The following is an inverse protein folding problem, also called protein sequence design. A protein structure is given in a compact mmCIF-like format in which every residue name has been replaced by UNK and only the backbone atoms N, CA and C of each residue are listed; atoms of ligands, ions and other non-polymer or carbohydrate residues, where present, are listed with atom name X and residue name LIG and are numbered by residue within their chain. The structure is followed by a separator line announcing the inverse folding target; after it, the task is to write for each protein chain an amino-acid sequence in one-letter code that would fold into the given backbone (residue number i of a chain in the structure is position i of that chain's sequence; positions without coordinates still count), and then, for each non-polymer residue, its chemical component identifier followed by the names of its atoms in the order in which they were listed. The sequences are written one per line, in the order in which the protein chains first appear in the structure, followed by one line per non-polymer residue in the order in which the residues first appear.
data_IF_832707863710
#
_entry.id   IF_832707863710
#
_cell.length_a   1.000
_cell.length_b   1.000
_cell.length_c   1.000
_cell.angle_alpha   90.00
_cell.angle_beta   90.00
_cell.angle_gamma   90.00
#
_symmetry.space_group_name_H-M   'P 1'
#
loop_
_entity.id
_entity.type
_entity.pdbx_description
1 polymer ?
#
# COMPACT_ATOMS: atom_id res chain seq x y z
N UNK A 1 -13.39 -20.77 38.16
CA UNK A 1 -13.29 -21.22 37.44
C UNK A 1 -12.35 -20.84 36.61
N UNK A 2 -11.08 -21.36 36.48
CA UNK A 2 -9.41 -20.73 35.93
C UNK A 2 -10.58 -20.67 34.37
N UNK A 3 -10.46 -19.33 33.66
CA UNK A 3 -10.51 -19.08 32.27
C UNK A 3 -9.43 -19.53 31.59
N UNK A 4 -9.50 -20.22 30.74
CA UNK A 4 -8.55 -20.95 29.75
C UNK A 4 -7.91 -20.36 28.75
N UNK A 5 -9.25 -19.54 28.10
CA UNK A 5 -8.94 -18.01 27.39
C UNK A 5 -8.31 -17.14 27.93
N UNK A 6 -8.13 -15.87 27.74
CA UNK A 6 -7.63 -14.60 28.21
C UNK A 6 -8.80 -13.84 27.57
N UNK A 7 -9.78 -13.66 28.63
CA UNK A 7 -10.95 -12.47 28.28
C UNK A 7 -10.22 -11.10 27.94
N UNK A 8 -8.77 -10.67 28.52
CA UNK A 8 -8.53 -9.29 27.99
C UNK A 8 -8.06 -9.03 26.57
N UNK A 9 -7.21 -11.08 25.89
CA UNK A 9 -6.78 -10.60 24.71
C UNK A 9 -7.93 -10.45 23.63
N UNK A 10 -9.00 -11.30 24.13
CA UNK A 10 -10.03 -11.41 22.82
C UNK A 10 -10.62 -10.31 23.19
N UNK A 11 -11.03 -9.62 23.89
CA UNK A 11 -11.44 -7.66 23.87
C UNK A 11 -10.61 -7.26 23.04
N UNK A 12 -9.02 -7.34 23.47
CA UNK A 12 -8.32 -6.47 22.90
C UNK A 12 -7.50 -6.76 21.65
N UNK A 13 -7.80 -7.64 21.04
CA UNK A 13 -7.52 -8.05 19.49
C UNK A 13 -8.97 -7.32 18.74
N UNK A 14 -10.00 -7.47 18.99
CA UNK A 14 -11.14 -7.36 18.44
C UNK A 14 -11.16 -5.70 18.44
N UNK A 15 -10.82 -4.93 19.67
CA UNK A 15 -10.86 -4.13 19.52
C UNK A 15 -9.74 -3.19 18.86
N UNK A 16 -8.47 -3.38 18.74
CA UNK A 16 -7.31 -3.37 17.57
C UNK A 16 -8.21 -3.45 16.33
N UNK A 17 -8.81 -4.07 15.80
CA UNK A 17 -9.49 -3.95 15.03
C UNK A 17 -10.71 -2.78 14.52
N UNK A 18 -11.40 -2.72 15.37
CA UNK A 18 -11.99 -1.79 15.99
C UNK A 18 -13.38 -2.39 15.61
N UNK A 19 -13.50 -3.75 15.67
CA UNK A 19 -14.46 -4.71 14.83
C UNK A 19 -15.77 -4.82 16.01
N UNK A 20 -16.92 -4.54 15.50
CA UNK A 20 -17.65 -5.39 16.58
C UNK A 20 -17.84 -6.16 16.72
N UNK A 21 -19.01 -7.04 17.24
CA UNK A 21 -19.24 -8.43 17.69
C UNK A 21 -20.08 -8.82 16.30
N UNK A 22 -20.96 -7.91 15.51
CA UNK A 22 -21.58 -8.20 14.43
C UNK A 22 -20.40 -8.57 13.23
N UNK A 23 -19.53 -7.72 13.27
CA UNK A 23 -18.33 -8.08 12.19
C UNK A 23 -17.62 -9.21 12.58
N UNK A 24 -17.32 -9.32 13.62
CA UNK A 24 -16.80 -11.00 13.66
C UNK A 24 -17.42 -12.18 13.41
N UNK A 25 -19.40 -11.87 13.86
CA UNK A 25 -20.02 -13.30 13.05
C UNK A 25 -20.10 -12.71 11.52
N UNK A 26 -20.17 -11.73 11.17
CA UNK A 26 -20.26 -11.98 9.64
C UNK A 26 -18.63 -12.40 8.81
N UNK A 27 -17.69 -12.26 9.75
CA UNK A 27 -16.42 -12.51 8.86
C UNK A 27 -16.44 -14.09 9.65
N UNK A 28 -16.43 -14.52 10.32
CA UNK A 28 -17.01 -16.08 10.92
C UNK A 28 -17.48 -16.85 9.92
N UNK A 29 -18.79 -16.14 9.62
CA UNK A 29 -19.19 -17.07 8.61
C UNK A 29 -18.94 -17.27 6.87
N UNK A 30 -18.66 -16.22 6.43
CA UNK A 30 -17.39 -16.24 5.77
C UNK A 30 -16.31 -17.25 5.27
N UNK A 31 -15.41 -16.90 6.45
CA UNK A 31 -14.40 -18.39 6.25
C UNK A 31 -14.73 -19.65 5.90
N UNK A 32 -15.96 -20.13 5.83
CA UNK A 32 -16.51 -21.40 5.72
C UNK A 32 -16.02 -22.45 6.32
N UNK A 33 -15.69 -23.66 5.51
CA UNK A 33 -15.91 -24.87 5.83
C UNK A 33 -14.94 -25.49 7.36
N UNK A 34 -13.61 -24.35 6.97
CA UNK A 34 -12.78 -24.94 8.17
C UNK A 34 -12.57 -24.07 9.38
N UNK A 35 -13.48 -23.84 9.64
CA UNK A 35 -14.04 -22.26 10.40
C UNK A 35 -15.46 -22.71 11.08
N UNK A 36 -15.16 -22.43 12.38
CA UNK A 36 -16.34 -22.66 13.16
C UNK A 36 -16.92 -21.44 13.30
N UNK A 37 -18.56 -20.97 13.21
CA UNK A 37 -19.08 -19.27 12.89
C UNK A 37 -19.20 -19.11 14.54
N UNK A 38 -19.30 -18.05 14.51
CA UNK A 38 -18.89 -16.93 16.16
C UNK A 38 -20.48 -15.97 15.99
N UNK A 39 -21.08 -16.71 16.83
CA UNK A 39 -22.48 -15.77 17.02
C UNK A 39 -21.90 -14.88 18.12
N UNK A 40 -22.23 -12.85 17.62
CA UNK A 40 -22.23 -12.01 17.82
C UNK A 40 -22.71 -12.17 19.69
N UNK A 41 -23.85 -12.69 20.22
CA UNK A 41 -23.90 -12.78 21.40
C UNK A 41 -23.28 -13.86 22.11
N UNK A 42 -22.90 -15.12 21.46
CA UNK A 42 -21.72 -15.76 22.01
C UNK A 42 -20.76 -14.89 22.81
N UNK A 43 -20.05 -14.59 21.62
CA UNK A 43 -18.62 -13.31 21.91
C UNK A 43 -19.25 -12.32 22.64
N UNK A 44 -19.86 -12.13 23.08
CA UNK A 44 -20.01 -11.26 23.84
C UNK A 44 -19.82 -11.26 25.86
N UNK A 45 -20.83 -12.98 25.51
CA UNK A 45 -20.59 -13.26 26.76
C UNK A 45 -19.18 -14.14 27.22
N UNK A 46 -18.43 -14.84 26.00
CA UNK A 46 -16.64 -14.99 26.07
C UNK A 46 -16.36 -13.65 26.72
N UNK A 47 -16.59 -12.37 26.35
CA UNK A 47 -15.69 -11.10 26.72
C UNK A 47 -16.43 -10.72 28.21
N UNK A 48 -17.21 -10.66 28.32
CA UNK A 48 -18.06 -10.80 29.89
C UNK A 48 -17.54 -11.32 30.62
N UNK A 49 -16.99 -13.08 30.41
CA UNK A 49 -16.54 -14.25 31.31
C UNK A 49 -18.27 -14.52 31.49
N UNK A 50 -19.00 -14.66 31.42
CA UNK A 50 -20.22 -15.33 31.18
C UNK A 50 -20.47 -16.79 30.49
N UNK A 51 -19.50 -17.22 29.66
CA UNK A 51 -19.70 -18.09 28.91
C UNK A 51 -18.09 -18.44 28.78
N UNK A 52 -17.36 -19.13 27.99
CA UNK A 52 -15.99 -19.54 27.57
C UNK A 52 -16.07 -20.33 26.09
N UNK A 53 -15.18 -20.03 25.29
CA UNK A 53 -15.23 -20.07 23.69
C UNK A 53 -14.32 -22.07 24.04
N UNK A 54 -14.44 -22.76 22.84
CA UNK A 54 -13.76 -23.81 22.22
C UNK A 54 -12.62 -23.44 21.77
N UNK A 55 -11.67 -24.31 21.69
CA UNK A 55 -10.38 -24.19 20.45
C UNK A 55 -10.60 -23.88 19.27
N UNK A 56 -11.42 -24.17 18.82
CA UNK A 56 -12.04 -24.11 17.30
C UNK A 56 -12.27 -22.57 16.71
N UNK A 57 -13.51 -22.22 18.09
CA UNK A 57 -13.75 -21.07 18.05
C UNK A 57 -12.54 -19.91 18.25
N UNK A 58 -11.76 -20.38 18.88
CA UNK A 58 -10.44 -19.28 19.60
C UNK A 58 -9.81 -19.51 17.83
N UNK A 59 -9.60 -20.34 17.13
CA UNK A 59 -8.83 -20.81 15.84
C UNK A 59 -9.57 -19.99 14.68
N UNK A 60 -10.93 -19.67 14.88
CA UNK A 60 -11.75 -18.83 14.23
C UNK A 60 -11.41 -17.24 14.65
N UNK A 61 -11.50 -17.11 15.34
CA UNK A 61 -11.15 -15.33 16.10
C UNK A 61 -9.60 -15.34 15.87
N UNK A 62 -8.15 -16.25 15.89
CA UNK A 62 -7.19 -16.09 15.39
C UNK A 62 -6.98 -15.74 14.05
N UNK A 63 -7.97 -16.60 13.59
CA UNK A 63 -7.59 -16.01 11.83
C UNK A 63 -8.29 -14.17 11.60
N UNK A 64 -9.74 -14.35 12.31
CA UNK A 64 -10.23 -12.78 12.06
C UNK A 64 -9.78 -11.66 12.20
N UNK A 65 -8.56 -11.70 13.78
CA UNK A 65 -7.79 -11.46 14.23
C UNK A 65 -6.74 -10.72 13.88
N UNK A 66 -6.25 -12.00 12.65
CA UNK A 66 -5.06 -11.76 12.39
C UNK A 66 -3.73 -11.91 13.47
N UNK A 67 -4.07 -12.85 14.52
CA UNK A 67 -2.98 -12.98 15.11
C UNK A 67 -2.69 -14.46 15.64
N UNK A 68 -1.79 -14.99 15.93
CA UNK A 68 -1.34 -16.64 16.44
C UNK A 68 -2.51 -17.17 17.52
N UNK A 69 -3.17 -17.87 17.56
CA UNK A 69 -4.07 -18.62 18.51
C UNK A 69 -3.41 -18.56 19.71
N UNK A 70 -2.04 -18.88 20.13
CA UNK A 70 -1.86 -18.48 20.97
C UNK A 70 -1.38 -17.76 21.85
N UNK A 71 -2.05 -16.46 21.32
CA UNK A 71 -2.36 -15.32 22.49
C UNK A 71 -3.23 -15.18 23.18
N UNK A 72 -4.12 -15.94 22.93
CA UNK A 72 -5.02 -16.06 23.84
C UNK A 72 -4.76 -16.64 25.30
N UNK A 73 -3.71 -17.43 25.35
CA UNK A 73 -3.42 -17.88 26.31
C UNK A 73 -2.51 -17.29 27.21
N UNK A 74 -1.71 -15.84 26.64
CA UNK A 74 -1.06 -15.45 27.50
C UNK A 74 -1.75 -14.65 28.68
N UNK A 75 -0.51 -14.57 29.65
CA UNK A 75 -1.12 -14.27 30.54
C UNK A 75 -1.35 -12.41 30.97
N UNK A 76 -0.88 -12.12 30.02
CA UNK A 76 -0.95 -10.50 29.47
C UNK A 76 -1.26 -10.03 28.11
N UNK A 77 -1.69 -8.68 27.51
CA UNK A 77 -1.88 -8.46 26.31
C UNK A 77 -0.58 -8.62 25.67
N UNK A 78 -0.43 -8.92 24.20
CA UNK A 78 1.22 -8.91 23.95
C UNK A 78 1.42 -7.52 23.49
N UNK A 79 2.36 -7.28 23.86
CA UNK A 79 3.02 -6.01 23.52
C UNK A 79 3.63 -5.93 22.07
N UNK A 80 2.82 -5.29 21.35
CA UNK A 80 2.84 -5.49 19.82
C UNK A 80 3.89 -4.49 19.05
N UNK A 81 5.11 -4.70 18.44
CA UNK A 81 6.09 -4.09 17.93
C UNK A 81 5.03 -2.73 17.09
N UNK A 82 4.28 -3.51 16.60
CA UNK A 82 3.33 -2.23 15.42
C UNK A 82 3.02 -0.66 16.22
N UNK A 83 3.36 -0.64 17.26
CA UNK A 83 2.98 0.99 17.57
C UNK A 83 4.31 1.38 17.18
N UNK A 84 5.05 0.96 16.57
CA UNK A 84 6.14 2.00 15.32
C UNK A 84 5.84 1.87 14.25
N UNK A 85 5.17 0.47 13.61
CA UNK A 85 4.45 0.89 12.46
C UNK A 85 3.20 2.06 12.12
N UNK A 86 2.46 1.83 13.05
CA UNK A 86 1.18 2.63 12.49
C UNK A 86 1.45 3.85 13.27
N UNK A 87 2.53 4.17 13.88
CA UNK A 87 3.01 5.62 14.56
C UNK A 87 2.84 6.74 13.56
N UNK A 88 2.87 6.05 12.36
CA UNK A 88 3.17 7.10 10.97
C UNK A 88 1.46 7.54 10.53
N UNK A 89 0.36 6.72 10.82
CA UNK A 89 -0.72 6.58 10.59
C UNK A 89 -2.04 7.22 11.51
N UNK A 90 -1.02 7.86 12.92
CA UNK A 90 -1.82 7.39 13.92
C UNK A 90 -3.44 8.76 14.28
N UNK A 91 -3.11 9.63 13.04
CA UNK A 91 -4.29 10.29 12.68
C UNK A 91 -5.12 10.01 11.80
N UNK A 92 -4.76 8.90 10.64
CA UNK A 92 -5.56 8.44 10.00
C UNK A 92 -6.13 7.40 9.99
N UNK A 93 -5.07 6.30 10.93
CA UNK A 93 -5.93 5.08 11.43
C UNK A 93 -7.17 5.24 12.35
N UNK A 94 -7.55 6.46 12.79
CA UNK A 94 -8.78 6.77 13.44
C UNK A 94 -9.92 6.50 12.78
N UNK A 95 -9.74 6.85 10.78
CA UNK A 95 -11.14 6.75 9.68
C UNK A 95 -10.47 5.62 9.51
N UNK A 96 -10.01 5.01 9.69
CA UNK A 96 -10.09 2.99 8.92
C UNK A 96 -11.10 2.16 9.55
N UNK A 97 -11.67 1.62 8.13
CA UNK A 97 -12.65 0.40 7.78
C UNK A 97 -11.73 -0.53 9.12
N UNK A 98 -12.92 -1.72 9.40
CA UNK A 98 -12.29 -2.90 10.27
C UNK A 98 -11.67 -3.51 9.22
N UNK A 99 -12.08 -3.50 7.77
CA UNK A 99 -11.74 -4.38 7.02
C UNK A 99 -10.33 -3.81 6.79
N UNK A 100 -9.98 -2.67 6.00
CA UNK A 100 -8.83 -2.02 6.03
C UNK A 100 -7.77 -2.73 7.17
N UNK A 101 -8.43 -2.06 8.21
CA UNK A 101 -7.21 -2.12 9.66
C UNK A 101 -6.80 -3.92 9.23
N UNK A 102 -7.90 -4.76 9.49
CA UNK A 102 -7.62 -6.06 8.91
C UNK A 102 -6.12 -6.57 7.88
N UNK A 103 -6.51 -5.68 7.15
CA UNK A 103 -6.03 -6.22 5.50
C UNK A 103 -4.43 -5.98 5.89
N UNK A 104 -4.02 -4.58 6.62
CA UNK A 104 -2.88 -3.68 7.03
C UNK A 104 -2.07 -5.14 7.56
N UNK A 105 -2.86 -5.45 8.62
CA UNK A 105 -2.11 -6.42 10.30
C UNK A 105 -1.75 -7.31 8.72
N UNK A 106 -2.56 -8.00 8.29
CA UNK A 106 -2.47 -9.23 7.63
C UNK A 106 -0.87 -9.16 6.63
N UNK A 107 -0.93 -7.74 6.12
CA UNK A 107 0.46 -7.23 4.91
C UNK A 107 1.46 -7.61 5.96
N UNK A 108 1.36 -6.55 7.23
CA UNK A 108 2.40 -6.44 8.05
C UNK A 108 2.80 -8.42 8.55
N UNK A 109 1.95 -8.92 8.77
CA UNK A 109 1.93 -10.05 9.35
C UNK A 109 2.60 -11.31 8.46
N UNK A 110 1.98 -11.40 7.13
CA UNK A 110 2.80 -11.81 5.71
C UNK A 110 4.37 -11.44 5.92
N UNK A 111 4.75 -9.78 5.53
CA UNK A 111 6.35 -9.32 5.25
C UNK A 111 7.05 -10.12 6.34
N UNK A 112 6.71 -10.22 7.96
CA UNK A 112 7.36 -10.77 9.05
C UNK A 112 7.58 -11.79 8.66
N UNK A 113 6.80 -13.10 8.38
CA UNK A 113 6.91 -14.25 7.92
C UNK A 113 8.02 -14.64 7.13
N UNK A 114 7.63 -13.35 5.95
CA UNK A 114 8.77 -14.01 4.77
C UNK A 114 9.77 -13.27 5.38
N UNK A 115 10.40 -12.47 6.05
CA UNK A 115 11.55 -12.20 6.24
C UNK A 115 11.96 -13.46 7.68
N UNK A 116 11.24 -13.33 8.21
CA UNK A 116 11.73 -14.96 9.14
C UNK A 116 12.01 -16.06 8.16
N UNK A 117 11.13 -16.32 7.61
CA UNK A 117 11.77 -17.40 6.30
C UNK A 117 12.80 -16.93 5.58
N UNK A 118 13.19 -16.13 5.01
CA UNK A 118 14.52 -15.54 4.42
C UNK A 118 15.28 -15.76 5.54
N UNK A 119 15.40 -15.45 6.70
CA UNK A 119 16.54 -15.36 7.96
C UNK A 119 16.77 -17.12 7.80
N UNK A 120 15.73 -17.50 8.60
CA UNK A 120 15.52 -19.37 8.26
C UNK A 120 16.28 -20.63 7.83
N UNK A 121 15.62 -19.74 6.64
CA UNK A 121 16.32 -20.53 5.09
C UNK A 121 17.81 -20.44 4.92
N UNK A 122 18.43 -18.90 5.73
CA UNK A 122 19.84 -18.66 5.02
C UNK A 122 20.40 -18.07 3.52
N UNK A 123 18.84 -17.37 3.16
CA UNK A 123 18.98 -17.17 1.84
C UNK A 123 19.01 -16.07 1.34
N UNK A 124 20.36 -15.30 0.71
CA UNK A 124 20.79 -14.33 0.42
C UNK A 124 19.87 -13.77 -0.46
N UNK A 125 18.68 -12.74 -0.11
CA UNK A 125 18.20 -11.79 -0.92
C UNK A 125 19.47 -10.37 -1.50
N UNK A 126 19.25 -10.58 -3.05
CA UNK A 126 19.96 -9.18 -3.77
C UNK A 126 19.48 -7.55 -3.09
N UNK A 127 19.58 -7.11 -2.18
CA UNK A 127 19.08 -5.64 -1.50
C UNK A 127 20.80 -4.74 -1.96
N UNK A 128 19.55 -4.58 -3.55
CA UNK A 128 20.11 -3.33 -4.33
C UNK A 128 19.64 -1.78 -3.84
N UNK A 129 18.67 -1.68 -3.23
CA UNK A 129 17.67 -0.77 -2.23
C UNK A 129 18.40 -0.77 -1.31
N UNK A 130 18.35 0.50 -0.86
CA UNK A 130 19.20 0.94 0.49
C UNK A 130 18.11 1.48 1.74
N UNK A 131 17.98 1.63 2.90
CA UNK A 131 16.77 2.42 3.40
C UNK A 131 17.23 2.95 3.37
N UNK A 132 16.58 4.84 3.28
CA UNK A 132 17.13 6.22 3.77
C UNK A 132 18.04 6.13 2.34
N UNK A 133 17.69 5.64 1.13
CA UNK A 133 19.11 5.67 0.05
C UNK A 133 18.76 7.09 -0.64
N UNK A 134 17.53 7.76 -0.19
CA UNK A 134 17.55 9.13 -0.67
C UNK A 134 16.96 10.00 0.18
N UNK A 135 16.71 11.48 0.42
CA UNK A 135 15.97 12.15 0.92
C UNK A 135 14.37 12.35 0.11
N UNK A 136 13.65 13.02 1.18
CA UNK A 136 12.37 13.78 1.00
C UNK A 136 12.92 14.76 0.37
N UNK A 137 13.44 15.82 0.53
CA UNK A 137 14.26 17.19 -0.16
C UNK A 137 15.26 16.81 -1.56
N UNK A 138 15.28 15.99 -1.93
CA UNK A 138 16.41 15.84 -3.18
C UNK A 138 15.46 15.91 -4.25
N UNK A 139 15.60 15.78 -5.62
CA UNK A 139 14.81 16.34 -6.21
C UNK A 139 13.90 15.02 -7.62
N UNK A 140 12.91 15.07 -7.01
CA UNK A 140 11.91 13.54 -7.43
C UNK A 140 11.70 13.09 -8.67
N UNK A 141 12.18 14.09 -9.80
CA UNK A 141 12.81 14.43 -10.90
C UNK A 141 13.56 13.62 -11.73
N UNK A 142 15.01 14.08 -10.67
CA UNK A 142 16.46 13.76 -11.02
C UNK A 142 16.51 12.00 -10.80
N UNK A 143 15.78 11.55 -9.34
CA UNK A 143 16.01 10.51 -8.70
C UNK A 143 15.11 9.60 -9.76
N UNK A 144 13.72 10.21 -10.20
CA UNK A 144 12.84 9.52 -11.08
C UNK A 144 13.70 8.81 -12.59
N UNK A 145 14.40 9.86 -13.02
CA UNK A 145 15.81 9.53 -14.22
C UNK A 145 16.55 8.41 -13.32
N UNK A 146 17.16 8.87 -12.12
CA UNK A 146 18.21 7.52 -12.35
C UNK A 146 17.31 6.44 -11.85
N UNK A 147 16.52 6.05 -11.62
CA UNK A 147 15.53 5.12 -11.07
C UNK A 147 15.19 4.28 -12.21
N UNK A 148 14.76 5.05 -13.30
CA UNK A 148 14.31 4.34 -15.01
C UNK A 148 15.95 4.36 -15.52
N UNK A 149 16.50 4.20 -15.35
CA UNK A 149 17.92 3.59 -15.92
C UNK A 149 18.59 2.82 -15.16
N UNK A 150 18.43 2.44 -13.85
CA UNK A 150 18.49 1.71 -12.48
C UNK A 150 17.81 0.41 -13.22
N UNK A 151 16.16 0.34 -13.43
CA UNK A 151 15.42 -0.07 -13.76
C UNK A 151 15.11 -0.99 -15.79
N UNK A 152 16.24 -0.17 -16.24
CA UNK A 152 16.40 -0.23 -17.49
C UNK A 152 14.83 0.14 -18.48
N UNK A 153 14.15 1.26 -17.53
CA UNK A 153 13.24 1.52 -18.15
C UNK A 153 13.61 2.45 -19.38
N UNK A 154 13.30 2.24 -20.74
CA UNK A 154 12.96 2.88 -21.97
C UNK A 154 11.55 3.03 -22.57
N UNK A 155 11.74 4.54 -23.88
CA UNK A 155 10.69 4.45 -24.60
C UNK A 155 10.09 2.96 -25.44
N UNK A 156 11.24 2.34 -26.00
CA UNK A 156 10.91 1.41 -26.98
C UNK A 156 10.56 -0.07 -25.72
N UNK A 157 11.19 -0.25 -24.24
CA UNK A 157 10.25 -1.05 -23.15
C UNK A 157 8.59 -0.64 -24.00
N UNK A 158 8.03 0.46 -23.61
CA UNK A 158 6.64 0.93 -23.39
C UNK A 158 6.25 0.49 -24.68
N UNK A 159 6.57 0.73 -25.70
CA UNK A 159 6.19 0.80 -27.34
C UNK A 159 6.24 -1.23 -27.45
N UNK A 160 6.34 -1.75 -26.90
CA UNK A 160 5.98 -3.39 -26.63
C UNK A 160 4.86 -3.75 -25.67
N UNK A 161 4.36 -2.71 -24.91
CA UNK A 161 3.23 -2.93 -24.01
C UNK A 161 1.77 -3.27 -24.73
N UNK A 162 1.05 -4.12 -24.85
CA UNK A 162 -0.12 -4.43 -25.60
C UNK A 162 -1.63 -3.85 -24.21
N UNK A 163 -1.22 -3.80 -23.20
CA UNK A 163 -1.93 -2.56 -22.19
C UNK A 163 -1.59 -2.53 -20.90
N UNK A 164 -2.11 -1.72 -19.96
CA UNK A 164 -1.36 -1.04 -18.72
C UNK A 164 -1.05 -2.68 -18.29
N UNK A 165 -1.80 -3.75 -18.21
CA UNK A 165 -1.40 -5.19 -17.69
C UNK A 165 0.30 -5.16 -17.74
N UNK A 166 0.60 -5.48 -18.91
CA UNK A 166 2.06 -5.42 -19.32
C UNK A 166 2.82 -4.26 -18.48
N UNK A 167 2.46 -2.84 -18.72
CA UNK A 167 3.02 -1.85 -18.07
C UNK A 167 3.21 -2.30 -16.79
N UNK A 168 1.67 -2.35 -15.80
CA UNK A 168 2.29 -2.78 -14.26
C UNK A 168 2.99 -3.72 -14.15
N UNK A 169 2.83 -5.22 -14.57
CA UNK A 169 3.69 -6.38 -14.39
C UNK A 169 5.36 -6.17 -14.69
N UNK A 170 5.82 -4.84 -15.70
CA UNK A 170 6.88 -5.10 -16.27
C UNK A 170 7.57 -4.49 -15.49
N UNK A 171 7.13 -3.13 -14.69
CA UNK A 171 7.35 -2.60 -13.33
C UNK A 171 7.63 -3.06 -11.93
N UNK A 172 6.77 -3.85 -12.12
CA UNK A 172 6.14 -4.71 -10.56
C UNK A 172 7.56 -6.06 -11.07
N UNK A 173 7.98 -6.83 -11.53
CA UNK A 173 9.22 -7.51 -11.57
C UNK A 173 10.26 -6.70 -11.97
N UNK A 174 10.82 -5.51 -12.57
CA UNK A 174 11.58 -4.67 -12.00
C UNK A 174 12.10 -4.43 -10.73
N UNK A 175 11.16 -3.78 -10.28
CA UNK A 175 11.18 -3.44 -8.78
C UNK A 175 11.69 -4.39 -8.21
N UNK A 176 10.38 -5.67 -7.85
CA UNK A 176 10.95 -6.95 -7.11
C UNK A 176 12.13 -7.38 -7.37
N UNK A 177 13.14 -7.25 -8.58
CA UNK A 177 14.46 -8.13 -9.15
C UNK A 177 15.48 -7.22 -8.45
N UNK A 178 15.12 -5.69 -8.20
CA UNK A 178 15.70 -4.95 -6.54
C UNK A 178 15.70 -5.74 -5.21
N UNK A 179 14.71 -6.76 -4.87
CA UNK A 179 14.90 -7.19 -3.36
C UNK A 179 13.38 -6.72 -2.66
N UNK A 180 12.70 -5.73 -3.82
CA UNK A 180 11.16 -5.13 -3.32
C UNK A 180 10.37 -6.62 -3.39
N UNK A 181 9.53 -6.49 -1.91
CA UNK A 181 8.04 -7.75 -2.30
C UNK A 181 7.14 -6.82 -2.20
N UNK A 182 6.56 -7.17 -3.48
CA UNK A 182 5.17 -6.69 -4.21
C UNK A 182 4.30 -7.24 -4.13
N UNK A 183 2.96 -7.34 -2.72
CA UNK A 183 2.11 -7.80 -2.33
C UNK A 183 0.79 -7.13 -2.86
N UNK A 184 -0.32 -8.04 -3.11
CA UNK A 184 -0.99 -7.67 -3.74
C UNK A 184 -2.61 -8.62 -2.63
N UNK A 185 -3.62 -7.11 -2.14
CA UNK A 185 -4.39 -7.54 -1.50
C UNK A 185 -5.93 -6.86 -1.99
N UNK A 186 -6.87 -7.29 -1.40
CA UNK A 186 -8.36 -6.37 -1.84
C UNK A 186 -8.21 -5.44 -0.61
N UNK A 187 -8.08 -4.22 -0.77
CA UNK A 187 -8.56 -2.81 0.15
C UNK A 187 -9.69 -2.31 0.06
N UNK A 188 -10.40 -1.57 1.02
CA UNK A 188 -11.06 -0.26 0.76
C UNK A 188 -10.80 0.90 -0.59
N UNK A 189 -11.23 0.76 -1.92
CA UNK A 189 -10.35 2.04 -2.94
C UNK A 189 -10.51 2.87 -2.18
N UNK A 190 -11.42 3.46 -1.69
CA UNK A 190 -11.89 4.76 -0.78
C UNK A 190 -10.84 5.26 0.08
N UNK A 191 -10.13 4.31 0.48
CA UNK A 191 -9.79 4.48 1.93
C UNK A 191 -8.03 4.58 1.84
N UNK A 192 -7.98 3.42 1.14
CA UNK A 192 -6.21 3.08 1.04
C UNK A 192 -5.76 2.72 -0.72
N UNK A 193 -4.80 3.35 -1.28
CA UNK A 193 -4.46 2.53 -2.69
C UNK A 193 -3.60 1.36 -2.24
N UNK A 194 -2.93 2.10 -1.51
CA UNK A 194 -1.48 0.65 -1.45
C UNK A 194 -0.99 1.16 0.01
N UNK A 195 0.41 0.66 0.30
CA UNK A 195 1.15 0.85 1.69
C UNK A 195 2.41 0.45 1.50
N UNK A 196 3.55 0.73 1.79
CA UNK A 196 5.04 0.99 2.14
C UNK A 196 5.10 0.26 3.33
N UNK A 197 6.29 -0.87 3.56
CA UNK A 197 7.00 -1.00 5.33
C UNK A 197 8.28 -1.63 4.20
N UNK A 198 9.28 -0.77 5.91
CA UNK A 198 10.40 -1.48 6.17
C UNK A 198 10.38 -2.69 7.06
N UNK A 199 10.77 -3.95 7.23
CA UNK A 199 10.89 -5.09 7.84
C UNK A 199 11.71 -5.43 8.30
N UNK A 200 12.85 -5.15 9.02
CA UNK A 200 14.03 -5.61 9.73
C UNK A 200 14.94 -5.51 8.28
N UNK A 201 14.87 -4.19 7.54
CA UNK A 201 15.47 -3.84 6.32
C UNK A 201 15.17 -4.77 4.93
N UNK A 202 13.92 -5.19 5.37
CA UNK A 202 14.07 -5.50 3.51
C UNK A 202 12.67 -5.04 3.40
N UNK A 203 12.29 -4.63 2.06
CA UNK A 203 11.45 -3.13 1.80
C UNK A 203 10.11 -4.02 1.30
N UNK A 204 8.58 -3.83 1.51
CA UNK A 204 7.35 -4.52 0.97
C UNK A 204 6.39 -3.08 0.64
N UNK A 205 5.90 -3.80 -0.67
CA UNK A 205 5.06 -2.78 -0.63
C UNK A 205 3.79 -3.66 -0.88
N UNK A 206 2.65 -2.87 -0.63
CA UNK A 206 1.04 -3.86 -0.93
C UNK A 206 0.36 -2.76 -1.64
N UNK A 207 -0.22 -3.21 -2.74
CA UNK A 207 -1.13 -2.42 -3.57
C UNK A 207 -2.74 -3.21 -3.74
N UNK A 208 -3.35 -2.50 -3.76
CA UNK A 208 -4.75 -2.36 -3.64
C UNK A 208 -5.26 -3.32 -5.16
N UNK A 209 -5.66 -4.70 -4.51
CA UNK A 209 -6.12 -5.35 -6.59
C UNK A 209 -7.09 -5.19 -6.61
N UNK A 210 -8.50 -4.06 -5.62
CA UNK A 210 -9.56 -4.13 -6.05
C UNK A 210 -9.76 -2.53 -6.91
N UNK A 211 -8.68 -2.00 -7.05
CA UNK A 211 -9.15 -0.12 -7.46
C UNK A 211 -9.61 -0.34 -8.82
N UNK A 212 -10.57 -0.59 -9.02
CA UNK A 212 -11.34 0.14 -10.19
C UNK A 212 -11.11 0.99 -11.55
N UNK A 213 -10.23 1.99 -11.07
CA UNK A 213 -10.26 3.23 -12.15
C UNK A 213 -8.70 2.39 -13.27
N UNK A 214 -8.98 1.55 -13.41
CA UNK A 214 -7.78 0.29 -14.54
C UNK A 214 -6.67 0.54 -14.22
N UNK A 215 -6.13 -0.47 -14.92
CA UNK A 215 -4.38 -1.19 -14.25
C UNK A 215 -3.62 0.41 -14.07
N UNK A 216 -3.92 1.29 -14.73
CA UNK A 216 -3.38 2.75 -14.71
C UNK A 216 -2.79 3.48 -13.27
N UNK A 217 -4.28 3.13 -12.37
CA UNK A 217 -4.27 3.25 -10.93
C UNK A 217 -3.40 2.59 -10.04
N UNK A 218 -2.70 1.49 -10.09
CA UNK A 218 -2.37 0.83 -9.66
C UNK A 218 -0.94 0.90 -9.92
N UNK A 219 -0.81 0.71 -11.24
CA UNK A 219 0.86 1.07 -12.02
C UNK A 219 1.26 2.62 -11.26
N UNK A 220 0.64 3.47 -11.04
CA UNK A 220 0.90 4.54 -10.38
C UNK A 220 1.11 4.30 -8.67
N UNK A 221 0.48 3.94 -8.21
CA UNK A 221 0.46 3.44 -6.58
C UNK A 221 1.51 2.53 -6.31
N UNK A 222 2.27 1.57 -7.44
CA UNK A 222 3.05 1.05 -7.09
C UNK A 222 4.28 1.68 -6.98
N UNK A 223 4.53 2.91 -8.28
CA UNK A 223 5.56 3.95 -8.34
C UNK A 223 6.00 5.13 -7.22
N UNK A 224 4.16 5.00 -6.63
CA UNK A 224 4.29 6.21 -5.56
C UNK A 224 4.40 5.25 -4.43
N UNK A 225 4.44 4.25 -4.44
CA UNK A 225 4.78 3.58 -2.98
C UNK A 225 6.15 3.06 -2.98
N UNK A 226 6.54 2.80 -3.99
CA UNK A 226 8.35 2.61 -4.70
C UNK A 226 9.32 3.84 -3.88
N UNK A 227 8.41 5.14 -4.41
CA UNK A 227 8.96 6.65 -3.78
C UNK A 227 8.95 6.56 -2.36
N UNK A 228 8.14 5.86 -1.60
CA UNK A 228 8.30 5.55 -0.54
C UNK A 228 9.23 5.05 0.22
N UNK A 229 9.31 3.84 -0.15
CA UNK A 229 10.94 3.06 -0.02
C UNK A 229 12.21 3.67 0.19
N UNK A 230 11.91 3.98 -1.32
CA UNK A 230 13.56 5.02 -1.22
C UNK A 230 13.68 5.96 -0.49
N UNK A 231 12.99 6.72 0.24
CA UNK A 231 13.18 7.91 1.01
C UNK A 231 12.86 7.49 2.45
N UNK A 232 11.94 6.35 2.92
CA UNK A 232 11.59 6.22 4.09
C UNK A 232 12.97 5.51 4.97
N UNK A 233 13.13 5.99 6.00
CA UNK A 233 14.39 5.67 7.22
C UNK A 233 13.79 4.31 7.90
N UNK A 234 12.29 4.28 8.34
CA UNK A 234 11.82 3.20 9.08
C UNK A 234 9.91 3.50 9.37
N UNK A 235 9.17 2.68 9.33
CA UNK A 235 7.85 2.79 9.21
C UNK A 235 7.04 2.09 8.28
N UNK A 236 5.38 2.37 8.13
CA UNK A 236 4.67 1.74 7.61
C UNK A 236 4.24 3.77 6.99
N UNK A 237 4.32 3.33 5.90
CA UNK A 237 3.35 4.29 5.04
C UNK A 237 2.44 3.97 4.20
N UNK A 238 1.36 4.87 4.09
CA UNK A 238 0.15 3.86 3.19
C UNK A 238 -0.48 6.08 2.51
N UNK A 239 -1.08 5.20 1.08
CA UNK A 239 -1.27 6.04 0.00
C UNK A 239 -2.83 6.69 0.48
N UNK A 240 -3.33 7.55 1.36
CA UNK A 240 -4.82 7.74 1.91
C UNK A 240 -5.54 9.17 0.97
N UNK A 241 -6.91 8.59 0.59
CA UNK A 241 -7.27 9.72 -0.30
C UNK A 241 -7.71 10.31 0.83
N UNK A 242 -7.00 11.88 0.54
CA UNK A 242 -7.47 13.05 1.19
C UNK A 242 -6.61 13.32 2.42
N UNK A 243 -5.57 13.80 2.23
CA UNK A 243 -4.82 14.40 3.23
C UNK A 243 -3.69 15.83 3.16
N UNK A 244 -4.43 16.70 3.31
CA UNK A 244 -3.28 17.99 3.52
C UNK A 244 -2.11 18.23 3.56
N UNK A 245 -1.00 19.12 3.10
CA UNK A 245 0.22 19.67 2.94
C UNK A 245 0.64 19.79 4.20
N UNK A 246 2.18 19.62 4.60
CA UNK A 246 3.25 20.43 5.23
C UNK A 246 4.25 19.64 6.13
N UNK A 247 4.86 18.29 5.65
CA UNK A 247 6.00 17.52 6.59
C UNK A 247 5.60 16.40 5.04
N UNK A 248 5.07 16.71 4.58
CA UNK A 248 4.52 14.60 3.70
C UNK A 248 5.77 14.76 2.89
N UNK A 249 5.51 13.24 2.88
CA UNK A 249 6.46 12.53 1.58
C UNK A 249 5.88 12.58 0.20
N UNK A 250 4.20 12.09 0.47
CA UNK A 250 2.86 12.47 -0.66
C UNK A 250 3.66 13.71 -1.77
N UNK A 251 4.45 14.97 -1.94
CA UNK A 251 4.16 15.68 -3.06
C UNK A 251 6.01 15.20 -4.07
N UNK A 252 6.98 14.54 -3.09
CA UNK A 252 7.61 13.76 -3.13
C UNK A 252 7.52 12.41 -4.41
N UNK A 253 6.31 11.52 -3.87
CA UNK A 253 6.46 10.27 -3.90
C UNK A 253 5.22 10.87 -5.43
N UNK A 254 4.31 12.04 -5.22
CA UNK A 254 3.39 11.87 -6.26
C UNK A 254 4.23 12.25 -7.63
N UNK A 255 5.10 13.34 -7.66
CA UNK A 255 5.77 14.02 -8.86
C UNK A 255 7.06 12.77 -9.12
N UNK A 256 7.63 11.76 -8.15
CA UNK A 256 8.31 10.24 -8.90
C UNK A 256 8.10 9.61 -9.76
N UNK A 257 7.05 9.50 -8.97
CA UNK A 257 5.81 8.49 -10.01
C UNK A 257 5.29 8.73 -10.99
N UNK A 258 5.13 9.93 -11.19
CA UNK A 258 4.55 10.46 -12.66
C UNK A 258 5.76 10.95 -13.76
N UNK A 259 6.89 11.56 -13.31
CA UNK A 259 8.46 11.09 -14.20
C UNK A 259 9.29 10.05 -14.10
N UNK A 260 8.53 8.94 -13.39
CA UNK A 260 8.50 7.63 -13.46
C UNK A 260 8.05 6.81 -15.10
N UNK A 261 7.31 7.33 -15.07
CA UNK A 261 6.01 7.16 -16.19
C UNK A 261 6.08 7.92 -17.53
N UNK A 262 6.47 8.96 -16.97
CA UNK A 262 7.04 10.01 -18.40
C UNK A 262 7.58 11.46 -18.05
N UNK A 263 9.12 11.22 -18.76
CA UNK A 263 9.58 12.40 -18.65
C UNK A 263 8.30 14.19 -19.37
N UNK A 264 9.38 14.81 -19.05
CA UNK A 264 8.81 16.66 -19.20
C UNK A 264 8.78 16.52 -21.01
N UNK A 265 9.88 16.00 -21.29
CA UNK A 265 10.18 16.45 -22.74
C UNK A 265 9.12 15.43 -23.63
N UNK A 266 9.03 13.93 -23.11
CA UNK A 266 7.78 13.10 -23.99
C UNK A 266 6.78 13.71 -23.89
N UNK A 267 6.69 14.56 -22.60
CA UNK A 267 4.95 14.97 -22.10
C UNK A 267 5.27 15.79 -22.94
N UNK A 268 5.78 17.13 -23.24
CA UNK A 268 5.79 18.18 -24.13
C UNK A 268 5.99 17.72 -25.34
N UNK A 269 6.94 17.04 -26.33
CA UNK A 269 6.59 16.30 -27.34
C UNK A 269 4.95 15.74 -28.09
N UNK A 270 4.15 15.09 -26.78
CA UNK A 270 3.26 14.53 -27.27
C UNK A 270 2.01 15.71 -27.08
N UNK A 271 2.16 16.78 -26.16
CA UNK A 271 1.36 17.92 -26.70
C UNK A 271 1.16 18.49 -27.82
N UNK A 272 2.82 18.58 -28.53
CA UNK A 272 2.89 19.17 -29.73
C UNK A 272 2.13 18.55 -30.57
N UNK A 273 2.70 16.59 -31.26
CA UNK A 273 1.99 15.87 -32.02
C UNK A 273 0.36 16.67 -32.09
N UNK A 274 -0.06 16.78 -30.61
CA UNK A 274 -1.69 16.81 -30.68
C UNK A 274 -2.25 18.08 -30.75
N UNK A 275 -1.28 19.17 -31.40
CA UNK A 275 -1.48 20.31 -31.72
C UNK A 275 -2.08 21.42 -30.40
N UNK A 276 -2.15 21.07 -29.15
CA UNK A 276 -1.74 21.67 -27.87
C UNK A 276 -1.04 22.21 -27.35
N UNK A 277 -0.06 23.34 -28.61
CA UNK A 277 1.38 24.25 -28.15
C UNK A 277 0.90 24.77 -27.08
N UNK A 278 -0.18 25.49 -26.98
CA UNK A 278 -0.39 26.62 -26.16
C UNK A 278 -1.18 26.24 -24.88
N UNK A 279 -0.91 26.80 -23.52
CA UNK A 279 -1.54 26.58 -22.70
C UNK A 279 -2.85 26.98 -22.65
N UNK A 280 -4.21 25.86 -22.25
CA UNK A 280 -5.58 26.61 -22.36
C UNK A 280 -5.98 26.22 -20.72
N UNK A 281 -6.53 26.61 -20.05
CA UNK A 281 -7.33 26.67 -19.26
C UNK A 281 -8.57 25.81 -18.80
N UNK A 282 -9.05 25.04 -19.87
CA UNK A 282 -9.91 24.02 -19.85
C UNK A 282 -9.27 23.26 -21.58
N UNK A 283 -8.48 22.46 -20.95
CA UNK A 283 -8.62 21.40 -22.13
C UNK A 283 -9.49 20.46 -22.50
N UNK A 284 -9.73 19.81 -23.42
CA UNK A 284 -10.64 18.64 -23.54
C UNK A 284 -10.35 17.50 -23.44
N UNK A 285 -11.34 17.06 -22.35
CA UNK A 285 -11.06 15.29 -21.95
C UNK A 285 -10.85 14.75 -22.87
N UNK A 286 -11.38 14.66 -23.88
CA UNK A 286 -10.81 14.02 -25.16
C UNK A 286 -9.26 13.58 -25.47
N UNK A 287 -8.59 15.09 -25.23
CA UNK A 287 -6.90 15.10 -25.18
C UNK A 287 -6.38 14.32 -23.97
N UNK A 288 -6.62 14.88 -22.82
CA UNK A 288 -6.50 14.02 -21.84
C UNK A 288 -6.75 12.39 -21.78
N UNK A 289 -8.14 11.86 -22.64
CA UNK A 289 -8.25 10.36 -22.65
C UNK A 289 -6.78 9.66 -24.00
N UNK A 290 -6.45 10.57 -24.84
CA UNK A 290 -5.21 10.22 -25.73
C UNK A 290 -4.18 10.48 -25.37
N UNK A 291 -3.50 11.20 -24.44
CA UNK A 291 -2.78 11.31 -23.69
C UNK A 291 -2.37 10.08 -22.61
N UNK A 292 -3.38 9.49 -21.93
CA UNK A 292 -3.36 8.93 -20.97
C UNK A 292 -3.37 7.15 -21.73
N UNK A 293 -3.97 6.75 -22.74
CA UNK A 293 -4.29 6.07 -23.59
C UNK A 293 -2.26 5.74 -24.14
N UNK A 294 -2.22 6.81 -24.69
CA UNK A 294 -1.06 6.81 -25.41
C UNK A 294 0.61 6.51 -24.62
N UNK A 295 0.34 6.86 -23.32
CA UNK A 295 1.68 7.25 -22.39
C UNK A 295 1.25 5.92 -21.52
N UNK A 296 0.27 5.05 -21.33
CA UNK A 296 -0.02 3.88 -20.32
C UNK A 296 -0.02 4.83 -19.00
N UNK A 297 -0.82 6.01 -18.69
CA UNK A 297 -1.29 6.30 -17.34
C UNK A 297 -2.13 6.64 -16.71
N UNK A 298 -1.92 7.21 -15.64
CA UNK A 298 -4.03 7.63 -14.88
C UNK A 298 -3.86 9.02 -15.19
N UNK A 299 -5.31 9.59 -15.00
CA UNK A 299 -5.45 11.07 -14.69
C UNK A 299 -4.77 11.74 -13.48
N UNK A 300 -4.29 11.28 -12.83
CA UNK A 300 -3.70 12.17 -12.02
C UNK A 300 -1.96 12.27 -12.18
N UNK A 301 -1.25 11.47 -12.79
CA UNK A 301 -0.55 11.61 -13.99
C UNK A 301 -0.22 12.93 -14.71
N UNK A 302 -1.01 12.83 -15.42
CA UNK A 302 -1.43 14.23 -16.51
C UNK A 302 -1.26 15.70 -16.23
N UNK A 303 -2.44 15.16 -14.42
CA UNK A 303 -2.55 16.25 -14.08
C UNK A 303 -1.35 17.18 -13.27
N UNK A 304 -0.19 15.98 -12.89
CA UNK A 304 0.76 16.53 -12.14
C UNK A 304 1.80 16.89 -13.70
N UNK A 305 2.14 16.28 -14.54
CA UNK A 305 2.54 16.84 -15.54
C UNK A 305 2.08 18.44 -16.10
N UNK A 306 0.99 18.66 -16.13
CA UNK A 306 0.45 20.11 -17.04
C UNK A 306 1.02 20.99 -15.81
N UNK A 307 0.94 20.57 -14.19
CA UNK A 307 1.27 21.39 -13.18
C UNK A 307 2.73 21.78 -13.46
N UNK A 308 3.51 20.95 -13.60
CA UNK A 308 4.90 21.26 -13.58
C UNK A 308 5.49 21.62 -14.52
N UNK A 309 4.49 22.10 -16.09
CA UNK A 309 4.92 23.04 -16.95
C UNK A 309 4.21 24.12 -16.28
N UNK A 310 3.39 24.22 -15.55
CA UNK A 310 3.03 26.12 -15.59
C UNK A 310 4.17 26.70 -14.34
N UNK A 311 4.19 25.82 -13.92
CA UNK A 311 5.60 26.54 -12.58
C UNK A 311 7.41 26.69 -13.30
N UNK A 312 7.37 26.15 -14.33
CA UNK A 312 8.29 26.44 -15.15
C UNK A 312 8.08 27.96 -15.94
N UNK A 313 7.00 28.13 -16.63
CA UNK A 313 6.90 29.59 -17.09
C UNK A 313 7.02 31.22 -16.13
N UNK A 314 6.65 30.27 -14.93
CA UNK A 314 6.26 31.50 -13.66
C UNK A 314 7.88 31.63 -13.76
N UNK A 315 9.25 30.80 -13.84
CA UNK A 315 10.17 31.03 -13.08
C UNK A 315 11.09 31.53 -14.74
N UNK A 316 10.54 31.82 -15.88
CA UNK A 316 11.22 32.35 -16.71
C UNK A 316 10.74 33.73 -17.54
N UNK A 317 9.93 34.14 -16.68
CA UNK A 317 9.31 35.46 -16.55
C UNK A 317 10.02 36.04 -15.48
#
# INVERSE_FOLDING_TARGET
MSNWANIKILRWARERLKMSYEDVEELSRKLGKFYTPIDAGELEKWEKGLSQPELEHLETLAEIYVCPVGYFFLDEVPREQDALSFRGLSKNADELSPSSLRTLHLFLEKARMIVHIIKEAGVEIKKEIRQGQYSAHDDPVEIARIERIRLGFSPNVRAEWNGYEDAFNWWRQRIESQGVFCLQMKLEPSEIRGASAWIEGYPFILINHSDAEAATGRLFTLLHEYAHILISNEGLVCDFRGVEKGKNPEPFANKFAANCLISKDEFRRKLIELGENKFKENRSDRVLEEIKKALFVSKDVVAIMLLLQLFLRKEAI
#
